data_IF_920709934651
#
_entry.id   IF_920709934651
#
_cell.length_a   1.000
_cell.length_b   1.000
_cell.length_c   1.000
_cell.angle_alpha   90.00
_cell.angle_beta   90.00
_cell.angle_gamma   90.00
#
_symmetry.space_group_name_H-M   'P 1'
#
loop_
_entity.id
_entity.type
_entity.pdbx_description
1 polymer ?
#
# COMPACT_ATOMS: atom_id res chain seq x y z
N UNK A 1 -3.50 -7.81 1.41
CA UNK A 1 -3.28 -6.63 0.80
C UNK A 1 -1.92 -6.09 0.29
N UNK A 2 -0.99 -5.60 1.55
CA UNK A 2 0.35 -4.73 1.09
C UNK A 2 1.57 -5.84 0.24
N UNK A 3 1.34 -7.00 0.92
CA UNK A 3 2.10 -8.13 -0.08
C UNK A 3 1.42 -8.69 -1.31
N UNK A 4 0.15 -8.84 -0.89
CA UNK A 4 -0.11 -8.83 -2.67
C UNK A 4 0.14 -7.81 -3.86
N UNK A 5 0.20 -6.27 -3.21
CA UNK A 5 0.88 -5.01 -3.64
C UNK A 5 2.27 -5.24 -4.02
N UNK A 6 3.03 -5.64 -3.19
CA UNK A 6 4.33 -5.27 -3.50
C UNK A 6 4.57 -6.60 -4.64
N UNK A 7 4.44 -7.87 -4.44
CA UNK A 7 4.04 -8.37 -5.75
C UNK A 7 3.99 -8.57 -6.89
N UNK A 8 2.36 -7.87 -6.96
CA UNK A 8 1.95 -6.66 -8.57
C UNK A 8 2.79 -6.19 -8.81
N UNK A 9 3.70 -5.14 -8.08
CA UNK A 9 4.37 -4.23 -8.33
C UNK A 9 5.91 -4.46 -8.95
N UNK A 10 6.13 -5.27 -7.99
CA UNK A 10 7.22 -6.23 -9.03
C UNK A 10 7.30 -6.93 -9.96
N UNK A 11 5.73 -7.79 -10.33
CA UNK A 11 5.58 -8.26 -11.37
C UNK A 11 5.51 -6.99 -12.41
N UNK A 12 5.01 -5.86 -12.19
CA UNK A 12 4.79 -4.86 -13.36
C UNK A 12 6.37 -4.56 -13.97
N UNK A 13 6.97 -4.68 -13.12
CA UNK A 13 8.23 -3.92 -13.18
C UNK A 13 9.30 -4.93 -14.28
N UNK A 14 8.94 -6.05 -13.53
CA UNK A 14 9.66 -7.45 -14.29
C UNK A 14 9.24 -7.66 -15.69
N UNK A 15 7.94 -7.79 -16.15
CA UNK A 15 7.23 -8.14 -17.41
C UNK A 15 7.16 -6.78 -17.92
N UNK A 16 6.98 -5.43 -17.51
CA UNK A 16 6.70 -4.18 -18.28
C UNK A 16 5.31 -3.91 -18.11
N UNK A 17 4.46 -4.85 -17.72
CA UNK A 17 2.87 -5.08 -17.61
C UNK A 17 2.32 -3.18 -17.28
N UNK A 18 1.78 -2.52 -17.91
CA UNK A 18 1.06 -1.44 -17.55
C UNK A 18 -0.22 -1.55 -16.99
N UNK A 19 -1.12 -3.07 -16.90
CA UNK A 19 -2.10 -3.17 -16.57
C UNK A 19 -2.17 -3.89 -15.08
N UNK A 20 -1.08 -4.54 -15.01
CA UNK A 20 -0.49 -5.17 -13.69
C UNK A 20 -0.12 -3.82 -12.46
N UNK A 21 0.85 -2.91 -13.50
CA UNK A 21 0.82 -1.38 -12.90
C UNK A 21 -0.12 -0.52 -12.02
N UNK A 22 -1.17 -0.62 -13.43
CA UNK A 22 -3.08 -0.12 -12.97
C UNK A 22 -3.38 -1.02 -11.37
N UNK A 23 -2.86 -2.51 -11.50
CA UNK A 23 -3.74 -2.83 -10.64
C UNK A 23 -3.17 -2.69 -8.71
N UNK A 24 -2.06 -2.36 -9.16
CA UNK A 24 -1.15 -1.76 -8.12
C UNK A 24 -1.53 -0.98 -7.41
N UNK A 25 -2.18 0.32 -8.12
CA UNK A 25 -2.53 1.63 -8.10
C UNK A 25 -3.96 1.34 -6.88
N UNK A 26 -4.76 0.20 -7.51
CA UNK A 26 -6.20 0.03 -6.93
C UNK A 26 -5.84 -1.12 -5.95
N UNK A 27 -4.95 -1.62 -5.69
CA UNK A 27 -4.78 -2.49 -4.44
C UNK A 27 -3.90 -1.69 -3.36
N UNK A 28 -3.47 -0.32 -3.64
CA UNK A 28 -3.00 0.34 -2.52
C UNK A 28 -4.17 0.90 -1.82
N UNK A 29 -5.45 1.83 -2.18
CA UNK A 29 -6.38 2.18 -2.34
C UNK A 29 -7.13 1.13 -0.85
N UNK A 30 -7.08 -0.45 -0.85
CA UNK A 30 -7.71 -1.06 -0.20
C UNK A 30 -6.45 -1.31 1.49
N UNK A 31 -4.95 -0.83 0.81
CA UNK A 31 -4.05 -0.92 1.95
C UNK A 31 -4.24 0.22 2.96
N UNK A 32 -4.94 1.49 2.21
CA UNK A 32 -4.74 2.17 2.58
C UNK A 32 -6.42 2.69 3.74
N UNK A 33 -7.42 2.23 2.78
CA UNK A 33 -8.54 1.62 3.32
C UNK A 33 -8.46 1.02 4.74
N UNK A 34 -7.60 -0.45 4.77
CA UNK A 34 -7.32 -1.17 5.62
C UNK A 34 -6.34 -0.24 7.32
N UNK A 35 -5.66 -0.19 7.03
CA UNK A 35 -5.14 1.09 7.82
C UNK A 35 -5.77 1.75 8.78
N UNK A 36 -6.88 2.44 7.81
CA UNK A 36 -7.79 3.82 8.55
C UNK A 36 -8.77 2.75 9.66
N UNK A 37 -8.97 1.43 9.16
CA UNK A 37 -10.15 0.95 9.73
C UNK A 37 -9.58 -0.06 10.91
N UNK A 38 -8.20 -0.30 10.95
CA UNK A 38 -7.51 -0.79 11.51
C UNK A 38 -7.24 -0.08 12.83
N UNK A 39 -6.79 1.17 12.81
CA UNK A 39 -7.09 2.38 13.57
C UNK A 39 -7.90 2.54 14.33
N UNK A 40 -9.20 2.67 13.62
CA UNK A 40 -10.20 3.06 14.48
C UNK A 40 -10.92 1.52 14.96
N UNK A 41 -10.82 0.52 14.81
CA UNK A 41 -10.97 -0.74 15.49
C UNK A 41 -10.52 -0.89 16.63
N UNK A 42 -8.75 -0.16 17.13
CA UNK A 42 -8.38 0.18 17.81
C UNK A 42 -8.51 1.27 18.97
N UNK A 43 -8.98 2.49 18.25
CA UNK A 43 -9.81 2.90 19.26
C UNK A 43 -10.73 2.54 19.97
N UNK A 44 -11.43 1.97 19.01
CA UNK A 44 -12.95 1.29 20.10
C UNK A 44 -12.74 0.32 21.39
N UNK A 45 -11.40 -0.39 20.65
CA UNK A 45 -11.09 -1.33 22.08
C UNK A 45 -10.21 -0.97 23.03
N UNK A 46 -9.62 0.23 22.50
CA UNK A 46 -9.19 1.07 24.29
C UNK A 46 -10.09 1.84 24.65
N UNK A 47 -11.19 2.10 24.25
CA UNK A 47 -12.58 2.64 25.11
C UNK A 47 -12.94 1.85 25.73
N UNK A 48 -13.35 0.29 25.32
CA UNK A 48 -14.23 -0.39 25.51
C UNK A 48 -13.10 -1.49 26.74
N UNK A 49 -11.62 -1.01 27.27
CA UNK A 49 -10.61 -1.84 27.95
C UNK A 49 -10.09 -2.64 27.58
N UNK A 50 -10.37 -3.15 26.20
CA UNK A 50 -10.33 -4.74 26.06
C UNK A 50 -8.52 -4.70 25.10
N UNK A 51 -7.60 -3.75 25.22
CA UNK A 51 -6.28 -3.35 24.40
C UNK A 51 -5.80 -2.67 25.64
N UNK A 52 -4.15 -2.90 26.08
CA UNK A 52 -3.10 -2.26 26.84
C UNK A 52 -3.07 -0.66 25.95
N UNK A 53 -3.29 0.36 26.56
CA UNK A 53 -2.69 1.51 26.02
C UNK A 53 -1.35 1.49 25.83
N UNK A 54 -0.48 1.11 26.40
CA UNK A 54 0.68 1.32 26.06
C UNK A 54 1.26 0.43 24.83
N UNK A 55 0.63 -0.98 24.54
CA UNK A 55 0.87 -1.43 23.35
C UNK A 55 0.55 -1.03 21.82
N UNK A 56 -0.76 0.20 22.17
CA UNK A 56 -1.55 0.78 21.29
C UNK A 56 -0.37 1.69 20.12
N UNK A 57 0.60 2.43 20.85
CA UNK A 57 1.37 3.09 19.86
C UNK A 57 2.49 2.20 18.91
N UNK A 58 3.06 0.83 19.51
CA UNK A 58 3.41 0.13 18.57
C UNK A 58 2.16 -0.85 17.02
N UNK A 59 1.40 -0.92 17.88
CA UNK A 59 0.12 -0.99 17.27
C UNK A 59 -0.23 -0.32 15.88
N UNK A 60 -0.03 0.64 16.16
CA UNK A 60 -0.30 1.85 15.34
C UNK A 60 0.64 2.12 14.07
N UNK A 61 1.71 1.91 14.51
CA UNK A 61 3.07 2.11 14.10
C UNK A 61 4.01 0.88 13.20
N UNK A 62 3.25 -0.49 13.61
CA UNK A 62 3.25 -1.83 12.67
C UNK A 62 2.30 -0.87 11.48
N UNK A 63 0.56 -0.86 12.01
CA UNK A 63 0.06 -0.79 10.40
C UNK A 63 0.26 0.19 9.89
N UNK A 64 0.95 1.97 10.09
CA UNK A 64 1.70 2.39 9.17
C UNK A 64 2.62 2.18 8.28
N UNK A 65 3.94 1.35 9.33
CA UNK A 65 4.77 0.58 8.46
C UNK A 65 4.06 -0.46 7.22
N UNK A 66 2.80 -0.71 7.53
CA UNK A 66 2.67 -1.63 6.28
C UNK A 66 2.15 -0.80 5.13
N UNK A 67 1.28 0.19 5.38
CA UNK A 67 0.92 1.39 4.55
C UNK A 67 2.08 2.05 3.83
N UNK A 68 3.45 2.25 4.39
CA UNK A 68 4.58 2.88 3.44
C UNK A 68 5.02 1.94 2.76
N UNK A 69 5.11 0.68 3.22
CA UNK A 69 5.34 -1.01 2.33
C UNK A 69 4.95 -0.53 0.86
N UNK A 70 3.49 -0.11 0.89
CA UNK A 70 2.40 -0.27 0.01
C UNK A 70 2.94 1.33 -0.98
N UNK A 71 2.69 2.15 -0.17
CA UNK A 71 3.07 2.91 -1.13
C UNK A 71 4.36 3.52 -2.26
N UNK A 72 5.74 2.33 -1.12
CA UNK A 72 6.91 2.26 -1.96
C UNK A 72 6.21 1.33 -3.31
N UNK A 73 6.14 0.03 -3.04
CA UNK A 73 5.55 -0.40 -4.27
C UNK A 73 4.76 0.17 -5.26
N UNK A 74 3.54 1.56 -4.92
CA UNK A 74 3.22 1.82 -5.80
C UNK A 74 4.22 2.98 -6.66
N UNK A 75 4.98 3.47 -6.28
CA UNK A 75 5.77 4.17 -6.40
C UNK A 75 7.01 3.28 -7.94
N UNK A 76 7.13 2.25 -7.45
CA UNK A 76 8.05 1.32 -8.47
C UNK A 76 6.63 1.11 -9.39
N UNK A 77 5.35 0.80 -9.41
CA UNK A 77 4.07 0.76 -10.19
C UNK A 77 3.95 2.20 -11.05
N UNK A 78 4.21 3.44 -10.15
CA UNK A 78 4.16 4.70 -11.03
C UNK A 78 5.77 5.01 -12.27
N UNK A 79 6.37 4.38 -11.91
CA UNK A 79 7.60 4.27 -12.52
C UNK A 79 7.60 3.32 -14.02
N UNK A 80 6.91 2.37 -13.54
CA UNK A 80 6.54 1.29 -14.95
C UNK A 80 5.52 2.04 -15.56
N UNK A 81 4.26 3.06 -15.64
CA UNK A 81 4.00 3.66 -16.38
C UNK A 81 4.20 4.90 -16.72
N UNK A 82 4.89 5.44 -15.70
CA UNK A 82 6.18 6.62 -16.72
C UNK A 82 7.03 6.06 -17.73
N UNK A 83 7.56 5.19 -17.53
CA UNK A 83 8.81 4.96 -18.50
C UNK A 83 7.87 4.58 -19.87
N UNK A 84 6.74 3.63 -20.14
CA UNK A 84 5.91 3.44 -20.98
C UNK A 84 5.12 4.27 -21.31
N UNK A 85 4.77 5.25 -20.88
CA UNK A 85 4.24 6.54 -21.60
C UNK A 85 5.24 7.67 -22.47
N UNK A 86 6.39 7.40 -21.75
CA UNK A 86 7.83 8.49 -22.25
C UNK A 86 8.45 7.46 -23.79
N UNK A 87 8.36 6.25 -24.06
CA UNK A 87 8.69 5.73 -25.18
C UNK A 87 7.92 5.76 -26.11
N UNK A 88 6.77 6.65 -26.06
CA UNK A 88 5.63 6.45 -27.60
C UNK A 88 5.94 7.77 -27.78
N UNK A 89 6.95 8.81 -27.60
CA UNK A 89 6.70 10.05 -28.57
C UNK A 89 8.19 10.69 -28.01
N UNK A 90 9.34 10.42 -29.00
CA UNK A 90 9.58 11.96 -29.04
C UNK A 90 9.32 12.82 -30.46
N UNK A 91 9.11 13.73 -30.61
CA UNK A 91 8.50 15.18 -30.82
C UNK A 91 7.13 15.23 -30.19
#
# INVERSE_FOLDING_TARGET
>A
ATMTLYHCALAALDTEDPDLARNALVLEEEVDRLERLYKEHHLRRLDQGECDPSAGILYVEILHNLERIGDHAVNIAGDVLHVLRGTGTLL
#
